data_IF_606152163126
#
_entry.id   IF_606152163126
#
_cell.length_a   1.000
_cell.length_b   1.000
_cell.length_c   1.000
_cell.angle_alpha   90.00
_cell.angle_beta   90.00
_cell.angle_gamma   90.00
#
_symmetry.space_group_name_H-M   'P 1'
#
loop_
_entity.id
_entity.type
_entity.pdbx_description
1 polymer ?
#
# COMPACT_ATOMS: atom_id res chain seq x y z
N UNK A 1 11.27 10.15 4.08
CA UNK A 1 9.82 10.21 3.77
C UNK A 1 9.46 9.30 5.19
N UNK A 2 8.61 9.19 5.70
CA UNK A 2 7.94 7.96 6.15
C UNK A 2 6.94 7.72 5.28
N UNK A 3 7.59 5.67 5.34
CA UNK A 3 6.31 4.99 4.24
C UNK A 3 5.90 4.01 4.98
N UNK A 4 4.66 3.54 4.44
CA UNK A 4 4.29 2.30 5.30
C UNK A 4 3.81 1.33 3.95
N UNK A 5 4.03 0.11 4.10
CA UNK A 5 4.30 -1.43 3.16
C UNK A 5 3.14 -2.26 4.16
N UNK A 6 2.11 -2.33 3.30
CA UNK A 6 0.97 -2.94 3.80
C UNK A 6 1.17 -4.72 2.84
N UNK A 7 1.15 -5.56 3.22
CA UNK A 7 1.06 -6.93 3.31
C UNK A 7 2.48 -7.19 2.37
N UNK A 8 3.54 -6.48 3.68
CA UNK A 8 5.07 -6.41 3.04
C UNK A 8 5.91 -7.93 2.77
N UNK A 9 5.29 -8.18 3.00
CA UNK A 9 5.65 -10.28 3.47
C UNK A 9 6.43 -10.66 1.57
N UNK A 10 7.40 -10.75 1.39
CA UNK A 10 8.51 -10.99 2.05
C UNK A 10 9.69 -9.89 1.65
N UNK A 11 9.49 -8.64 1.06
CA UNK A 11 9.55 -7.03 1.30
C UNK A 11 10.19 -6.52 0.30
N UNK A 12 9.08 -7.13 -0.76
CA UNK A 12 9.73 -6.71 -2.16
C UNK A 12 9.38 -4.61 -2.37
N UNK A 13 8.15 -4.01 -1.96
CA UNK A 13 8.43 -3.05 -1.94
C UNK A 13 9.02 -1.99 -0.74
N UNK A 14 9.27 -2.77 0.49
CA UNK A 14 9.71 -2.50 1.63
C UNK A 14 11.49 -2.17 1.14
N UNK A 15 12.24 -3.10 0.38
CA UNK A 15 13.33 -3.12 -0.26
C UNK A 15 13.37 -1.89 -0.96
N UNK A 16 12.55 -1.55 -2.02
CA UNK A 16 12.43 -0.33 -2.98
C UNK A 16 12.54 0.90 -1.93
N UNK A 17 11.65 1.24 -1.24
CA UNK A 17 11.35 2.68 -0.44
C UNK A 17 12.63 2.51 0.17
N UNK A 18 13.35 1.44 1.17
CA UNK A 18 14.41 1.45 2.08
C UNK A 18 15.54 2.02 0.60
N UNK A 19 16.03 1.59 0.06
CA UNK A 19 17.06 2.07 -1.01
C UNK A 19 16.54 3.32 -1.12
N UNK A 20 15.77 4.01 -1.39
CA UNK A 20 15.22 5.32 -1.79
C UNK A 20 15.63 6.25 -0.89
N UNK A 21 16.09 5.61 0.69
CA UNK A 21 16.35 6.12 1.78
C UNK A 21 14.94 7.07 2.88
N UNK A 22 13.68 6.29 2.34
CA UNK A 22 12.25 6.28 3.70
C UNK A 22 12.73 5.57 5.17
N UNK A 23 11.90 5.80 5.90
CA UNK A 23 12.15 5.10 6.78
C UNK A 23 10.54 4.30 6.64
N UNK A 24 10.95 3.11 6.66
CA UNK A 24 10.01 2.35 6.22
C UNK A 24 8.78 1.29 7.57
N UNK A 25 7.51 1.68 7.57
CA UNK A 25 7.06 0.73 8.34
C UNK A 25 6.69 -0.63 7.41
N UNK A 26 6.92 -1.61 7.81
CA UNK A 26 6.54 -2.87 6.98
C UNK A 26 5.35 -3.75 7.77
N UNK A 27 4.16 -3.84 7.26
CA UNK A 27 3.06 -4.74 8.02
C UNK A 27 2.79 -5.99 7.13
N UNK A 28 2.88 -6.62 8.21
CA UNK A 28 2.61 -8.04 7.68
C UNK A 28 2.37 -9.05 8.97
N UNK A 29 1.78 -10.36 8.53
CA UNK A 29 1.69 -11.47 9.93
C UNK A 29 3.17 -12.21 9.76
N UNK A 30 3.61 -12.52 8.39
CA UNK A 30 4.52 -13.31 8.10
C UNK A 30 5.52 -12.25 8.07
N UNK A 31 7.00 -12.89 8.23
CA UNK A 31 8.64 -12.62 8.11
C UNK A 31 9.14 -11.98 6.82
N UNK A 32 9.00 -10.70 7.22
CA UNK A 32 10.45 -10.20 6.20
C UNK A 32 11.43 -11.18 5.48
N UNK A 33 12.21 -10.99 4.97
CA UNK A 33 13.51 -11.44 4.40
C UNK A 33 14.22 -10.96 4.96
N UNK A 34 15.13 -11.86 5.99
CA UNK A 34 16.31 -11.40 6.96
C UNK A 34 17.51 -10.16 6.16
N UNK A 35 17.36 -10.19 4.73
CA UNK A 35 18.33 -9.24 4.78
C UNK A 35 17.88 -8.20 4.24
N UNK A 36 16.55 -7.83 4.19
CA UNK A 36 15.39 -6.59 4.12
C UNK A 36 15.19 -6.03 5.55
N UNK A 37 14.70 -7.04 6.48
CA UNK A 37 14.99 -6.86 7.81
C UNK A 37 15.98 -5.91 8.22
N UNK A 38 17.20 -6.43 8.07
CA UNK A 38 18.25 -5.69 8.51
C UNK A 38 18.90 -4.33 7.46
N UNK A 39 17.80 -4.10 7.10
CA UNK A 39 18.29 -2.59 5.98
C UNK A 39 18.28 -1.71 6.94
N UNK A 40 18.85 -0.88 7.10
CA UNK A 40 18.31 0.46 8.04
C UNK A 40 16.84 1.64 7.87
N UNK A 41 16.81 1.73 8.74
CA UNK A 41 15.24 2.52 8.86
C UNK A 41 14.12 1.64 8.20
N UNK A 42 13.99 0.35 7.91
CA UNK A 42 13.02 -0.69 8.11
C UNK A 42 12.94 -1.02 9.84
N UNK A 43 11.39 -1.01 9.80
CA UNK A 43 10.90 -1.46 11.14
C UNK A 43 9.42 -2.57 10.36
N UNK A 44 9.70 -3.73 10.96
CA UNK A 44 8.66 -4.77 11.13
C UNK A 44 7.62 -4.54 11.69
N UNK A 45 6.63 -4.65 11.28
CA UNK A 45 5.20 -4.57 12.96
C UNK A 45 4.45 -5.74 11.78
N UNK A 46 4.32 -6.81 13.06
CA UNK A 46 3.85 -7.92 12.83
C UNK A 46 1.76 -7.78 12.94
N UNK A 47 1.83 -7.28 12.44
CA UNK A 47 0.05 -7.00 12.13
C UNK A 47 -0.83 -7.26 10.83
N UNK A 48 -2.39 -7.20 10.80
CA UNK A 48 -3.01 -7.93 9.81
C UNK A 48 -2.97 -6.17 9.15
N UNK A 49 -2.75 -6.12 8.12
CA UNK A 49 -2.73 -4.52 7.64
C UNK A 49 -4.20 -4.15 7.39
N UNK A 50 -5.41 -5.06 7.31
CA UNK A 50 -6.50 -4.14 7.59
C UNK A 50 -7.50 -3.96 9.17
N UNK A 51 -6.47 -4.38 9.77
CA UNK A 51 -6.57 -4.18 11.26
C UNK A 51 -5.97 -2.79 12.22
N UNK A 52 -5.05 -2.38 10.72
CA UNK A 52 -5.01 -1.04 11.64
C UNK A 52 -5.62 0.15 11.53
N UNK A 53 -5.71 0.71 12.49
CA UNK A 53 -6.42 2.63 12.36
C UNK A 53 -5.02 3.49 11.60
N UNK A 54 -5.49 4.26 11.41
CA UNK A 54 -4.65 5.18 10.96
C UNK A 54 -3.93 6.58 12.06
N UNK A 55 -4.47 6.25 13.41
CA UNK A 55 -4.45 6.84 14.59
C UNK A 55 -3.81 5.86 15.62
N UNK A 56 -3.49 4.48 15.27
CA UNK A 56 -2.50 3.64 15.93
C UNK A 56 -0.68 3.84 15.45
N UNK A 57 -0.88 4.29 13.59
CA UNK A 57 0.80 4.09 13.37
C UNK A 57 0.56 5.79 13.38
N UNK A 58 -0.04 7.03 13.39
CA UNK A 58 0.08 8.35 13.12
C UNK A 58 0.52 8.43 11.77
N UNK A 59 0.76 10.13 11.58
CA UNK A 59 1.47 10.66 10.11
C UNK A 59 2.38 9.87 9.83
N UNK A 60 1.93 9.62 7.56
CA UNK A 60 2.89 9.11 7.03
C UNK A 60 3.05 10.76 5.89
N UNK A 61 4.09 10.05 5.14
CA UNK A 61 4.42 10.86 4.08
C UNK A 61 3.33 10.18 2.89
N UNK A 62 3.92 8.66 2.51
CA UNK A 62 3.46 7.73 1.77
C UNK A 62 2.62 6.42 2.29
N UNK A 63 1.64 5.64 1.92
CA UNK A 63 1.17 4.31 1.94
C UNK A 63 1.55 3.26 0.58
N UNK A 64 1.61 2.14 1.15
CA UNK A 64 2.30 1.60 -0.50
C UNK A 64 1.67 0.29 0.15
N UNK A 65 0.95 -0.33 -0.68
CA UNK A 65 0.68 -1.65 -0.40
C UNK A 65 -0.29 -2.49 -1.89
N UNK A 66 0.41 -3.92 -1.65
CA UNK A 66 0.33 -5.19 -3.37
C UNK A 66 -0.37 -6.18 -2.53
N UNK A 67 -1.24 -5.50 -1.40
CA UNK A 67 -2.02 -7.34 -0.81
C UNK A 67 -2.71 -7.77 -1.48
N UNK A 68 -2.84 -9.39 -1.57
CA UNK A 68 -3.65 -9.71 -2.44
C UNK A 68 -5.16 -9.67 -1.26
N UNK A 69 -6.21 -8.84 -2.29
CA UNK A 69 -7.49 -8.63 -1.48
C UNK A 69 -8.67 -8.41 -2.00
N UNK A 70 -9.61 -8.32 -1.69
CA UNK A 70 -10.60 -7.60 -2.56
C UNK A 70 -10.34 -6.31 -3.17
N UNK A 71 -10.77 -6.09 -4.10
CA UNK A 71 -10.56 -4.87 -4.51
C UNK A 71 -11.70 -3.21 -4.02
N UNK A 72 -12.25 -3.81 -3.49
CA UNK A 72 -13.58 -2.96 -2.55
C UNK A 72 -12.92 -2.33 -0.95
N UNK A 73 -12.43 -3.71 -0.68
CA UNK A 73 -11.66 -3.48 0.67
C UNK A 73 -10.49 -2.72 0.85
N UNK A 74 -9.74 -2.65 -0.66
CA UNK A 74 -8.76 -1.88 -0.71
C UNK A 74 -8.77 -0.47 -0.83
N UNK A 75 -10.05 -0.08 -1.42
CA UNK A 75 -10.78 1.16 -1.32
C UNK A 75 -11.07 1.80 -0.88
N UNK A 76 -11.65 0.89 0.74
CA UNK A 76 -12.37 1.35 1.75
C UNK A 76 -11.11 1.61 2.78
N UNK A 77 -10.08 1.06 2.62
CA UNK A 77 -8.72 0.85 3.57
C UNK A 77 -7.97 2.38 2.60
N UNK A 78 -8.39 2.49 1.87
CA UNK A 78 -7.51 3.61 1.42
C UNK A 78 -8.80 5.24 1.18
N UNK A 79 -9.42 5.09 1.52
CA UNK A 79 -10.70 6.11 2.22
C UNK A 79 -10.28 6.14 3.72
N UNK A 80 -10.13 4.90 4.43
CA UNK A 80 -9.77 5.23 5.82
C UNK A 80 -8.39 6.42 5.91
N UNK A 81 -7.66 5.70 5.20
CA UNK A 81 -6.63 6.82 5.66
C UNK A 81 -6.14 8.36 5.18
N UNK A 82 -7.27 9.06 4.22
CA UNK A 82 -7.25 9.83 3.13
C UNK A 82 -8.57 10.79 4.63
N UNK A 83 -9.30 10.32 4.56
CA UNK A 83 -10.04 10.89 5.64
C UNK A 83 -9.98 10.97 7.15
N UNK A 84 -8.72 10.48 7.39
CA UNK A 84 -7.67 10.24 8.81
C UNK A 84 -7.32 11.97 8.85
N UNK A 85 -6.79 11.99 7.33
CA UNK A 85 -5.60 13.24 7.42
C UNK A 85 -4.07 12.77 7.56
N UNK A 86 -3.97 11.55 7.90
CA UNK A 86 -2.83 11.03 8.44
C UNK A 86 -1.88 10.63 7.05
N UNK A 87 -2.52 10.89 6.03
CA UNK A 87 -1.69 10.31 3.99
C UNK A 87 -2.18 10.46 3.92
N UNK A 88 -1.43 11.37 2.66
CA UNK A 88 -1.92 12.11 1.60
C UNK A 88 -1.35 10.87 0.41
N UNK A 89 -0.36 10.82 0.26
CA UNK A 89 -0.21 9.71 -1.28
C UNK A 89 0.22 8.45 -0.77
N UNK A 90 -0.64 7.89 -2.02
CA UNK A 90 -0.63 6.09 -2.07
C UNK A 90 -0.02 5.73 -2.85
N UNK A 91 0.35 4.66 -3.52
CA UNK A 91 0.39 3.84 -4.67
C UNK A 91 -0.06 2.24 -4.11
N UNK A 92 -0.99 1.83 -5.02
CA UNK A 92 -1.84 0.06 -4.50
C UNK A 92 -1.38 -0.29 -5.40
N UNK A 93 -1.91 -1.73 -5.43
CA UNK A 93 -1.98 -2.28 -6.56
C UNK A 93 -3.61 -3.38 -6.50
N UNK A 94 -4.63 -2.65 -7.42
CA UNK A 94 -6.15 -3.51 -7.12
C UNK A 94 -5.59 -4.56 -8.05
N UNK A 95 -5.88 -5.91 -7.00
CA UNK A 95 -5.68 -7.16 -7.74
C UNK A 95 -7.29 -7.50 -8.09
N UNK A 96 -7.60 -7.86 -9.63
CA UNK A 96 -8.76 -8.64 -9.66
C UNK A 96 -8.86 -9.82 -9.86
N UNK A 97 -10.01 -10.34 -9.08
CA UNK A 97 -10.59 -11.86 -8.97
C UNK A 97 -11.40 -12.07 -9.80
N UNK A 98 -11.32 -13.28 -11.31
CA UNK A 98 -12.16 -13.41 -11.67
C UNK A 98 -12.26 -12.43 -12.69
N UNK A 99 -13.71 -11.85 -13.09
CA UNK A 99 -14.13 -10.88 -14.12
C UNK A 99 -13.43 -9.36 -13.95
N UNK A 100 -12.83 -8.94 -14.75
CA UNK A 100 -12.92 -7.55 -14.05
C UNK A 100 -13.65 -6.51 -13.81
N UNK A 101 -13.72 -6.11 -12.41
CA UNK A 101 -14.42 -5.33 -11.97
C UNK A 101 -14.04 -3.98 -12.41
N UNK A 102 -14.82 -3.40 -13.53
CA UNK A 102 -14.27 -1.99 -13.81
C UNK A 102 -15.11 -1.05 -12.92
N UNK A 103 -15.99 -1.32 -12.64
CA UNK A 103 -16.90 -0.64 -11.28
C UNK A 103 -16.02 0.29 -9.86
N UNK A 104 -15.33 -1.06 -9.36
CA UNK A 104 -14.56 -0.75 -8.50
C UNK A 104 -13.61 0.41 -8.85
N UNK A 105 -12.59 0.03 -10.25
CA UNK A 105 -11.59 1.20 -10.80
C UNK A 105 -11.68 2.04 -10.95
N UNK A 106 -13.24 2.29 -11.19
CA UNK A 106 -13.79 3.76 -11.83
C UNK A 106 -14.24 4.66 -9.88
N UNK A 107 -14.35 3.77 -9.21
CA UNK A 107 -14.59 4.32 -7.80
C UNK A 107 -13.20 5.14 -7.57
N UNK A 108 -12.44 4.02 -7.51
CA UNK A 108 -10.60 4.57 -7.40
C UNK A 108 -10.42 5.99 -8.30
N UNK A 109 -10.55 5.83 -9.34
CA UNK A 109 -10.35 7.37 -10.01
C UNK A 109 -11.16 8.21 -9.85
N UNK A 110 -12.20 8.10 -8.98
CA UNK A 110 -13.38 9.19 -8.45
C UNK A 110 -12.19 10.58 -7.42
N UNK A 111 -10.98 9.90 -6.78
CA UNK A 111 -10.49 10.32 -5.55
C UNK A 111 -9.53 10.85 -6.45
N UNK A 112 -10.04 12.85 -6.17
CA UNK A 112 -9.22 13.62 -6.93
C UNK A 112 -7.86 13.57 -6.94
N UNK A 113 -7.29 13.86 -8.26
CA UNK A 113 -6.04 13.49 -8.33
C UNK A 113 -5.35 12.06 -8.92
N UNK A 114 -5.95 11.05 -8.46
CA UNK A 114 -5.90 10.02 -8.67
C UNK A 114 -5.67 9.37 -10.03
N UNK A 115 -4.67 8.63 -9.93
CA UNK A 115 -4.65 7.73 -11.73
C UNK A 115 -4.42 6.55 -11.36
N UNK A 116 -4.41 5.70 -12.60
CA UNK A 116 -4.57 4.24 -12.30
C UNK A 116 -4.16 3.66 -14.18
N UNK A 117 -2.95 2.89 -13.82
CA UNK A 117 -2.07 2.22 -15.04
C UNK A 117 -2.04 0.76 -14.36
N UNK A 118 -2.12 0.00 -15.88
CA UNK A 118 -1.68 -1.47 -15.70
C UNK A 118 -0.54 -0.83 -16.40
N UNK A 119 0.61 -1.47 -15.84
CA UNK A 119 2.14 -1.36 -15.72
C UNK A 119 2.24 -2.51 -16.51
N UNK A 120 3.93 -2.71 -17.01
CA UNK A 120 4.62 -3.79 -17.60
C UNK A 120 4.45 -5.55 -16.84
N UNK A 121 5.01 -4.51 -15.35
CA UNK A 121 4.87 -6.18 -14.44
C UNK A 121 3.26 -6.09 -14.08
N UNK A 122 2.22 -6.25 -14.65
CA UNK A 122 1.28 -6.32 -13.89
C UNK A 122 0.43 -7.24 -15.07
N UNK A 123 0.32 -7.90 -13.92
CA UNK A 123 -0.92 -9.28 -14.77
C UNK A 123 -2.44 -9.11 -14.99
N UNK A 124 -3.09 -9.71 -13.64
CA UNK A 124 -4.59 -9.01 -13.93
C UNK A 124 -5.13 -8.17 -12.88
N UNK A 125 -4.17 -7.44 -12.83
CA UNK A 125 -3.93 -6.45 -11.74
C UNK A 125 -3.95 -4.81 -12.39
N UNK A 126 -4.09 -3.54 -11.91
CA UNK A 126 -3.86 -2.35 -12.41
C UNK A 126 -3.05 -1.50 -10.95
N UNK A 127 -2.11 -0.89 -11.19
CA UNK A 127 -1.74 -0.09 -10.33
C UNK A 127 -1.93 1.22 -10.58
N UNK A 128 -2.88 1.95 -9.20
CA UNK A 128 -3.33 3.12 -8.59
C UNK A 128 -2.60 3.77 -7.97
N UNK A 129 -2.28 5.29 -8.40
CA UNK A 129 -1.86 6.08 -7.02
C UNK A 129 -2.21 7.36 -7.28
N UNK A 130 -1.97 8.02 -6.19
CA UNK A 130 -2.25 9.53 -5.50
C UNK A 130 -1.41 10.18 -4.74
N UNK A 131 -1.09 11.50 -5.51
CA UNK A 131 0.01 12.41 -5.23
C UNK A 131 -0.22 13.42 -4.89
N UNK A 132 -0.62 14.02 -3.84
CA UNK A 132 -0.65 15.61 -3.26
C UNK A 132 0.26 16.17 -2.79
#
# INVERSE_FOLDING_TARGET
QKCMDLGACPGGWTWVLANLGAHVTSVDKADLDPAVLAMPHVHQLKKDAFKLKPADIGKLDWLFSDVICEPRRLLELVHEWLESGLCENFVCTIKFKGKTDFEVLKDFLKIEGSHARHLFANKHEVTWWLKR
#
